data_IF_430128416491
#
_entry.id   IF_430128416491
#
_cell.length_a   1.000
_cell.length_b   1.000
_cell.length_c   1.000
_cell.angle_alpha   90.00
_cell.angle_beta   90.00
_cell.angle_gamma   90.00
#
_symmetry.space_group_name_H-M   'P 1'
#
loop_
_entity.id
_entity.type
_entity.pdbx_description
1 polymer ?
#
# COMPACT_ATOMS: atom_id res chain seq x y z
N UNK A 1 12.69 16.56 12.79
CA UNK A 1 10.68 15.65 12.46
C UNK A 1 11.50 15.51 11.12
N UNK A 2 11.87 13.88 11.06
CA UNK A 2 11.48 13.87 9.67
C UNK A 2 10.39 12.94 9.07
N UNK A 3 9.65 13.39 8.41
CA UNK A 3 8.73 13.28 8.06
C UNK A 3 8.34 12.15 6.59
N UNK A 4 7.88 10.87 7.00
CA UNK A 4 7.48 9.68 6.62
C UNK A 4 6.28 10.17 5.30
N UNK A 5 7.23 10.51 3.98
CA UNK A 5 6.40 10.96 2.76
C UNK A 5 5.14 9.86 2.58
N UNK A 6 4.22 9.96 1.75
CA UNK A 6 3.59 9.17 1.24
C UNK A 6 4.40 8.69 -0.36
N UNK A 7 4.38 7.49 -0.62
CA UNK A 7 4.95 6.93 -1.84
C UNK A 7 4.18 7.32 -3.49
N UNK A 8 4.99 7.85 -3.79
CA UNK A 8 4.61 8.32 -5.59
C UNK A 8 4.39 7.48 -6.63
N UNK A 9 3.04 6.97 -6.76
CA UNK A 9 2.79 6.19 -8.15
C UNK A 9 3.24 6.38 -9.28
N UNK A 10 3.74 7.78 -9.77
CA UNK A 10 4.80 7.89 -10.24
C UNK A 10 5.91 7.09 -11.04
N UNK A 11 6.43 7.19 -9.74
CA UNK A 11 7.68 6.32 -9.20
C UNK A 11 7.15 5.17 -9.32
N UNK A 12 6.19 4.37 -9.09
CA UNK A 12 6.34 3.12 -8.93
C UNK A 12 6.04 2.27 -10.11
N UNK A 13 7.13 1.14 -10.68
CA UNK A 13 6.99 0.24 -11.86
C UNK A 13 5.73 -0.46 -11.87
N UNK A 14 4.66 -1.16 -11.42
CA UNK A 14 3.17 -1.23 -11.56
C UNK A 14 2.47 -0.37 -11.99
N UNK A 15 2.42 1.26 -11.69
CA UNK A 15 1.57 2.05 -12.17
C UNK A 15 1.95 2.48 -13.78
N UNK A 16 0.63 2.26 -14.54
CA UNK A 16 0.37 2.49 -15.81
C UNK A 16 -0.89 3.38 -16.32
N UNK A 17 -0.83 4.02 -17.34
CA UNK A 17 -1.57 4.90 -18.21
C UNK A 17 -2.44 4.02 -18.70
N UNK A 18 -4.25 3.98 -18.35
CA UNK A 18 -4.83 2.91 -19.52
C UNK A 18 -5.22 3.20 -20.47
N UNK A 19 -5.29 4.32 -20.94
CA UNK A 19 -5.87 5.35 -22.19
C UNK A 19 -7.33 5.42 -22.42
N UNK A 20 -8.12 4.63 -21.04
CA UNK A 20 -9.63 4.68 -21.06
C UNK A 20 -10.02 6.30 -20.13
N UNK A 21 -10.45 7.27 -21.28
CA UNK A 21 -11.25 8.25 -21.00
C UNK A 21 -11.87 8.30 -19.80
N UNK A 22 -12.69 7.47 -19.01
CA UNK A 22 -13.19 7.39 -17.91
C UNK A 22 -12.46 7.40 -17.02
N UNK A 23 -11.30 6.34 -17.09
CA UNK A 23 -10.16 5.78 -16.05
C UNK A 23 -8.62 5.67 -16.71
N UNK A 24 -8.06 7.11 -16.67
CA UNK A 24 -6.70 7.15 -17.02
C UNK A 24 -5.55 6.45 -16.09
N UNK A 25 -6.04 5.99 -15.29
CA UNK A 25 -4.95 5.75 -14.32
C UNK A 25 -4.92 4.08 -13.44
N UNK A 26 -4.05 3.35 -13.55
CA UNK A 26 -4.27 1.83 -13.49
C UNK A 26 -2.70 1.20 -12.70
N UNK A 27 -3.28 0.57 -11.81
CA UNK A 27 -2.19 -0.13 -11.18
C UNK A 27 -1.99 -1.66 -11.32
N UNK A 28 -1.49 -2.04 -12.18
CA UNK A 28 -0.99 -3.62 -13.14
C UNK A 28 -0.96 -4.67 -11.93
N UNK A 29 0.07 -4.35 -10.61
CA UNK A 29 -0.25 -5.33 -9.28
C UNK A 29 -1.38 -5.62 -8.74
N UNK A 30 -2.58 -4.13 -8.58
CA UNK A 30 -3.50 -4.92 -7.95
C UNK A 30 -4.58 -5.06 -8.89
N UNK A 31 -4.62 -4.49 -10.17
CA UNK A 31 -5.43 -4.80 -11.23
C UNK A 31 -6.82 -4.33 -11.56
N UNK A 32 -6.27 -3.07 -10.96
CA UNK A 32 -7.78 -2.15 -11.45
C UNK A 32 -7.26 -0.30 -12.12
N UNK A 33 -8.22 -0.06 -12.69
CA UNK A 33 -8.02 1.38 -13.01
C UNK A 33 -9.20 1.94 -12.36
N UNK A 34 -8.92 3.48 -12.14
CA UNK A 34 -9.07 4.76 -11.26
C UNK A 34 -9.56 5.90 -12.20
N UNK A 35 -9.81 6.86 -11.68
CA UNK A 35 -9.70 8.63 -12.00
C UNK A 35 -9.14 9.27 -11.31
N UNK A 36 -8.64 8.55 -9.94
CA UNK A 36 -7.60 8.85 -8.74
C UNK A 36 -6.36 8.15 -8.83
N UNK A 37 -5.35 8.42 -8.61
CA UNK A 37 -4.54 7.92 -7.98
C UNK A 37 -4.27 6.30 -7.37
N UNK A 38 -3.46 5.34 -7.98
CA UNK A 38 -4.08 4.30 -7.24
C UNK A 38 -3.73 4.21 -5.36
N UNK A 39 -2.50 4.85 -5.36
CA UNK A 39 -2.27 4.91 -3.91
C UNK A 39 -3.17 5.78 -3.60
N UNK A 40 -4.16 6.63 -3.67
CA UNK A 40 -5.31 7.08 -3.00
C UNK A 40 -6.36 6.04 -2.90
N UNK A 41 -6.08 5.63 -3.74
CA UNK A 41 -7.90 4.69 -3.91
C UNK A 41 -7.25 3.52 -2.77
N UNK A 42 -5.95 2.90 -2.96
CA UNK A 42 -5.58 1.83 -1.56
C UNK A 42 -5.75 2.30 -0.21
N UNK A 43 -5.19 4.08 -0.22
CA UNK A 43 -5.45 4.94 1.06
C UNK A 43 -6.96 4.85 1.40
N UNK A 44 -7.95 5.12 0.55
CA UNK A 44 -9.37 4.60 0.83
C UNK A 44 -9.59 3.72 1.00
N UNK A 45 -9.59 2.63 0.59
CA UNK A 45 -9.67 1.48 1.13
C UNK A 45 -9.24 0.54 2.21
N UNK A 46 -8.35 0.95 2.31
CA UNK A 46 -7.14 -0.07 2.93
C UNK A 46 -6.94 0.29 4.03
N UNK A 47 -6.94 2.19 4.21
CA UNK A 47 -6.92 3.19 5.31
C UNK A 47 -4.97 3.31 5.85
N UNK A 48 -4.28 3.05 4.81
CA UNK A 48 -2.48 2.61 4.75
C UNK A 48 -2.15 2.77 3.71
N UNK A 49 -0.98 3.20 3.24
CA UNK A 49 -0.26 3.07 2.37
C UNK A 49 0.14 2.29 1.36
N UNK A 50 -0.10 2.58 -0.11
CA UNK A 50 0.33 1.40 -0.82
C UNK A 50 1.63 0.46 -0.36
N UNK A 51 1.45 -0.62 0.11
CA UNK A 51 2.53 -1.77 0.65
C UNK A 51 3.43 -2.13 -0.17
N UNK A 52 2.80 -2.00 -1.71
CA UNK A 52 3.38 -2.85 -2.90
C UNK A 52 3.55 -1.96 -3.88
N UNK A 53 4.26 -0.89 -3.36
CA UNK A 53 5.08 0.12 -3.56
C UNK A 53 6.61 -0.69 -4.47
N UNK A 54 6.98 -0.59 -6.01
CA UNK A 54 7.97 -0.70 -6.25
C UNK A 54 9.01 0.39 -7.03
N UNK A 55 9.63 0.73 -6.58
CA UNK A 55 10.29 2.05 -7.43
C UNK A 55 11.28 0.85 -8.89
N UNK A 56 10.69 2.09 -9.86
CA UNK A 56 11.81 2.14 -10.87
C UNK A 56 12.94 2.16 -10.67
N UNK A 57 13.56 1.32 -11.63
CA UNK A 57 15.28 1.03 -11.79
C UNK A 57 15.60 2.91 -12.02
N UNK A 58 17.07 3.08 -11.13
CA UNK A 58 17.48 4.81 -11.22
C UNK A 58 16.69 5.45 -10.36
N UNK A 59 15.29 5.01 -9.89
CA UNK A 59 14.51 6.29 -9.00
C UNK A 59 14.38 5.99 -7.33
N UNK A 60 15.63 6.30 -6.66
CA UNK A 60 15.22 6.57 -5.39
C UNK A 60 14.12 6.95 -4.65
N UNK A 61 13.10 6.55 -4.58
CA UNK A 61 12.03 7.30 -4.45
C UNK A 61 12.28 6.27 -2.76
N UNK A 62 13.10 6.54 -1.87
CA UNK A 62 13.22 6.80 -0.38
C UNK A 62 11.67 6.85 0.22
N UNK A 63 10.95 5.58 0.11
CA UNK A 63 9.72 5.02 0.91
C UNK A 63 9.78 3.61 0.94
N UNK A 64 10.22 3.13 2.09
CA UNK A 64 11.05 1.73 2.69
C UNK A 64 9.30 1.30 2.42
N UNK A 65 9.74 0.15 2.02
CA UNK A 65 8.16 -0.48 2.43
C UNK A 65 7.80 -0.53 3.64
N UNK A 66 7.28 -0.25 4.00
CA UNK A 66 6.27 -0.04 5.18
C UNK A 66 6.09 -1.51 5.31
N UNK A 67 6.51 -2.99 5.71
CA UNK A 67 6.08 -4.15 6.08
C UNK A 67 4.36 -3.74 6.34
N UNK A 68 3.56 -4.70 6.05
CA UNK A 68 2.46 -4.98 6.18
C UNK A 68 2.64 -5.81 7.90
N UNK A 69 2.96 -5.21 8.87
CA UNK A 69 2.60 -5.62 9.88
C UNK A 69 1.49 -5.58 10.11
N UNK A 70 0.74 -7.05 9.34
CA UNK A 70 -0.84 -7.40 10.08
C UNK A 70 0.14 -7.87 11.09
N UNK A 71 0.46 -7.26 12.03
CA UNK A 71 0.47 -8.01 13.62
C UNK A 71 -1.58 -8.42 14.03
N UNK A 72 -1.78 -9.78 13.25
CA UNK A 72 -2.43 -10.63 13.89
C UNK A 72 -2.35 -10.19 15.45
N UNK A 73 -2.97 -9.29 16.21
CA UNK A 73 -2.93 -9.81 18.05
C UNK A 73 -3.70 -10.96 17.57
N UNK A 74 -3.20 -12.11 17.86
CA UNK A 74 -3.21 -12.79 18.58
C UNK A 74 -3.00 -12.90 20.22
N UNK A 75 -4.28 -12.99 20.87
CA UNK A 75 -4.41 -12.33 22.09
C UNK A 75 -3.65 -13.44 23.00
N UNK A 76 -2.52 -12.52 23.64
CA UNK A 76 -2.07 -13.61 24.79
C UNK A 76 -2.64 -14.38 25.54
N UNK A 77 -2.66 -15.84 25.44
CA UNK A 77 -2.67 -16.90 26.02
C UNK A 77 -3.31 -16.30 27.55
N UNK A 78 -5.20 -16.38 27.52
CA UNK A 78 -5.61 -16.44 28.85
C UNK A 78 -4.84 -17.49 29.40
N UNK A 79 -4.26 -17.14 30.66
CA UNK A 79 -3.78 -18.54 31.85
C UNK A 79 -5.19 -18.69 32.48
N UNK A 80 -5.89 -19.76 32.30
CA UNK A 80 -7.00 -20.49 32.46
C UNK A 80 -6.45 -21.29 33.59
N UNK A 81 -5.49 -20.75 35.20
CA UNK A 81 -5.73 -21.54 36.03
C UNK A 81 -6.84 -22.32 36.80
N UNK A 82 -7.28 -23.37 36.10
CA UNK A 82 -8.47 -24.28 36.74
C UNK A 82 -8.35 -24.79 38.31
N UNK A 83 -8.73 -23.93 39.36
CA UNK A 83 -8.83 -25.11 40.80
C UNK A 83 -10.17 -25.26 40.95
N UNK A 84 -10.30 -26.28 41.73
CA UNK A 84 -11.24 -27.05 42.15
C UNK A 84 -11.00 -28.36 42.76
#
# INVERSE_FOLDING_TARGET
>A
MGQKKAPRCHDCQHFYVSWDKKFPMGCNYLGFKGKQLPSMEVLSATGKHCCWFKAKPGCQSQCQPHEPEVEVILPPGCSLSITA
#
